data_IF_399787808013
#
_entry.id   IF_399787808013
#
_cell.length_a   1.000
_cell.length_b   1.000
_cell.length_c   1.000
_cell.angle_alpha   90.00
_cell.angle_beta   90.00
_cell.angle_gamma   90.00
#
_symmetry.space_group_name_H-M   'P 1'
#
loop_
_entity.id
_entity.type
_entity.pdbx_description
1 polymer ?
#
# COMPACT_ATOMS: atom_id res chain seq x y z
N UNK A 1 13.16 20.48 5.71
CA UNK A 1 14.12 19.76 4.49
C UNK A 1 15.25 19.52 4.25
N UNK A 2 16.22 20.98 4.68
CA UNK A 2 17.71 20.62 4.53
C UNK A 2 18.64 19.54 4.85
N UNK A 3 18.05 19.37 6.30
CA UNK A 3 19.05 18.09 7.22
C UNK A 3 19.15 17.12 6.04
N UNK A 4 17.49 16.16 6.34
CA UNK A 4 17.58 15.11 5.57
C UNK A 4 18.04 14.98 4.20
N UNK A 5 17.45 16.33 3.12
CA UNK A 5 18.57 16.01 2.01
C UNK A 5 19.77 15.97 1.99
N UNK A 6 20.50 16.61 2.91
CA UNK A 6 21.95 16.77 3.21
C UNK A 6 22.27 14.83 3.40
N UNK A 7 21.41 14.66 4.57
CA UNK A 7 21.99 13.64 4.88
C UNK A 7 21.44 12.93 3.50
N UNK A 8 20.49 12.46 3.02
CA UNK A 8 20.21 11.33 2.09
C UNK A 8 21.75 11.43 0.94
N UNK A 9 21.52 12.70 0.39
CA UNK A 9 22.29 12.86 -0.74
C UNK A 9 24.21 12.88 -0.26
N UNK A 10 24.22 12.41 1.06
CA UNK A 10 25.68 12.16 1.40
C UNK A 10 26.10 11.00 2.12
N UNK A 11 24.65 10.12 2.18
CA UNK A 11 24.68 9.12 3.27
C UNK A 11 24.70 8.09 2.16
N UNK A 12 23.71 8.32 1.44
CA UNK A 12 22.49 7.32 0.40
C UNK A 12 23.46 7.33 -1.01
N UNK A 13 24.36 8.54 -1.00
CA UNK A 13 24.77 8.95 -2.50
C UNK A 13 25.13 7.83 -3.99
N UNK A 14 25.38 6.66 -3.40
CA UNK A 14 25.32 5.64 -4.07
C UNK A 14 24.21 5.32 -4.61
N UNK A 15 22.85 4.98 -3.83
CA UNK A 15 22.15 4.28 -4.17
C UNK A 15 21.92 5.01 -5.45
N UNK A 16 20.64 4.04 -6.27
CA UNK A 16 20.66 5.04 -8.02
C UNK A 16 19.14 5.56 -7.53
N UNK A 17 18.54 5.69 -6.73
CA UNK A 17 17.43 6.92 -6.45
C UNK A 17 17.94 7.98 -6.24
N UNK A 18 19.33 8.14 -5.39
CA UNK A 18 19.53 9.39 -5.15
C UNK A 18 20.60 9.85 -6.08
N UNK A 19 21.31 8.99 -7.07
CA UNK A 19 22.01 9.60 -8.37
C UNK A 19 20.98 9.80 -9.22
N UNK A 20 19.44 9.20 -9.37
CA UNK A 20 18.77 9.75 -10.28
C UNK A 20 18.23 11.44 -9.45
N UNK A 21 17.58 11.56 -8.51
CA UNK A 21 17.48 12.78 -7.57
C UNK A 21 17.90 13.76 -7.55
N UNK A 22 19.81 13.75 -7.79
CA UNK A 22 20.69 14.39 -8.20
C UNK A 22 20.11 15.57 -9.31
N UNK A 23 20.49 14.52 -10.73
CA UNK A 23 20.38 14.46 -12.12
C UNK A 23 18.65 15.66 -12.51
N UNK A 24 17.72 15.51 -11.27
CA UNK A 24 16.40 15.86 -11.66
C UNK A 24 16.20 17.74 -11.30
N UNK A 25 15.48 18.71 -12.08
CA UNK A 25 15.30 19.73 -11.50
C UNK A 25 14.96 20.43 -10.19
N UNK A 26 15.50 21.20 -9.54
CA UNK A 26 14.83 21.52 -8.23
C UNK A 26 13.72 20.74 -7.83
N UNK A 27 12.52 21.25 -8.34
CA UNK A 27 10.76 21.37 -8.04
C UNK A 27 11.01 19.78 -8.07
N UNK A 28 11.68 19.23 -9.49
CA UNK A 28 11.20 17.51 -9.40
C UNK A 28 12.18 16.55 -7.90
N UNK A 29 13.32 17.45 -7.45
CA UNK A 29 14.10 16.83 -6.74
C UNK A 29 13.43 17.14 -5.27
N UNK A 30 12.55 18.26 -5.16
CA UNK A 30 12.07 17.92 -3.86
C UNK A 30 10.72 17.27 -3.93
N UNK A 31 9.85 16.94 -4.81
CA UNK A 31 9.09 15.91 -5.27
C UNK A 31 9.87 14.56 -4.62
N UNK A 32 10.58 14.27 -5.37
CA UNK A 32 11.00 12.67 -5.19
C UNK A 32 12.00 12.85 -3.93
N UNK A 33 12.08 13.87 -2.94
CA UNK A 33 12.62 13.78 -2.15
C UNK A 33 12.00 13.10 -0.85
N UNK A 34 10.53 14.13 -1.53
CA UNK A 34 9.35 13.53 -0.29
C UNK A 34 9.47 12.35 -0.67
N UNK A 35 9.16 11.52 -1.84
CA UNK A 35 9.10 10.34 -1.76
C UNK A 35 9.95 9.75 -1.26
N UNK A 36 11.08 9.80 -1.48
CA UNK A 36 11.87 9.06 -0.33
C UNK A 36 11.92 8.76 0.87
N UNK A 37 11.32 9.96 1.72
CA UNK A 37 10.84 10.47 2.86
C UNK A 37 9.30 9.07 2.91
N UNK A 38 8.58 9.48 2.57
CA UNK A 38 7.73 8.57 2.97
C UNK A 38 7.73 7.02 2.61
N UNK A 39 8.63 6.26 1.81
CA UNK A 39 8.99 5.25 2.01
C UNK A 39 9.87 5.00 2.72
N UNK A 40 10.52 6.00 3.25
CA UNK A 40 11.50 5.77 4.45
C UNK A 40 10.39 5.08 5.92
N UNK A 41 9.51 5.85 5.96
CA UNK A 41 8.93 6.06 6.98
C UNK A 41 7.69 4.36 6.52
N UNK A 42 7.42 4.23 5.50
CA UNK A 42 6.45 3.03 4.55
C UNK A 42 7.50 1.87 5.70
N UNK A 43 8.90 1.91 5.10
CA UNK A 43 9.74 0.16 5.76
C UNK A 43 9.88 0.25 7.21
N UNK A 44 10.18 1.55 7.55
CA UNK A 44 10.29 1.39 8.99
C UNK A 44 9.05 1.37 10.13
N UNK A 45 7.97 1.86 9.50
CA UNK A 45 6.67 1.06 10.00
C UNK A 45 6.44 -0.91 9.89
N UNK A 46 6.22 -0.69 8.74
CA UNK A 46 6.65 -2.23 8.32
C UNK A 46 6.87 -3.26 8.99
N UNK A 47 8.49 -3.00 9.28
CA UNK A 47 9.99 -3.56 10.04
C UNK A 47 9.03 -3.48 11.43
N UNK A 48 8.84 -2.69 11.89
CA UNK A 48 7.60 -2.59 13.41
C UNK A 48 6.56 -3.30 13.44
N UNK A 49 5.94 -3.81 12.88
CA UNK A 49 4.67 -4.69 12.29
C UNK A 49 5.19 -6.04 12.55
N UNK A 50 6.21 -6.07 11.48
CA UNK A 50 6.89 -7.72 11.67
C UNK A 50 7.39 -8.27 12.96
N UNK A 51 8.04 -6.95 13.84
CA UNK A 51 8.91 -7.42 14.82
C UNK A 51 7.85 -7.86 15.80
N UNK A 52 6.43 -7.20 15.78
CA UNK A 52 5.79 -7.38 17.04
C UNK A 52 4.90 -8.96 16.22
N UNK A 53 4.80 -9.01 15.04
CA UNK A 53 3.95 -10.66 14.85
C UNK A 53 5.17 -11.61 15.49
N UNK A 54 6.78 -11.29 15.33
CA UNK A 54 7.43 -12.24 15.94
C UNK A 54 7.69 -12.02 17.13
N UNK A 55 7.52 -11.27 17.93
CA UNK A 55 7.34 -11.14 19.69
C UNK A 55 6.01 -11.36 20.07
N UNK A 56 4.84 -11.71 19.27
CA UNK A 56 3.89 -11.82 19.81
C UNK A 56 2.53 -10.90 21.01
N UNK A 57 3.32 -9.52 20.87
CA UNK A 57 3.21 -8.62 21.47
C UNK A 57 2.11 -7.84 20.54
N UNK A 58 0.73 -7.46 21.49
CA UNK A 58 -0.27 -6.67 20.89
C UNK A 58 0.08 -5.16 21.73
N UNK A 59 1.36 -4.72 21.98
CA UNK A 59 1.19 -3.48 22.04
C UNK A 59 0.97 -2.12 20.96
N UNK A 60 0.76 -1.53 21.46
CA UNK A 60 -0.14 -0.17 20.45
C UNK A 60 1.27 0.63 20.12
N UNK A 61 0.92 0.04 18.43
CA UNK A 61 2.07 0.48 17.61
C UNK A 61 2.23 1.79 17.55
N UNK A 62 2.77 2.65 18.05
CA UNK A 62 3.43 4.26 17.61
C UNK A 62 4.10 4.07 15.93
N UNK A 63 3.13 4.57 15.18
CA UNK A 63 3.56 4.76 13.42
C UNK A 63 4.17 5.73 13.57
N UNK A 64 5.60 5.97 12.71
CA UNK A 64 6.02 6.65 12.17
C UNK A 64 5.11 7.64 11.05
N UNK A 65 4.79 8.98 11.59
CA UNK A 65 3.99 9.87 10.29
C UNK A 65 4.96 11.02 9.88
N UNK A 66 5.08 11.38 8.42
CA UNK A 66 5.44 12.22 8.33
C UNK A 66 5.15 13.75 8.51
N UNK A 67 4.05 14.29 9.12
CA UNK A 67 3.96 14.99 9.95
C UNK A 67 3.00 15.28 11.40
N UNK A 68 3.22 15.95 12.47
CA UNK A 68 2.69 15.55 13.66
C UNK A 68 1.12 16.16 13.36
N UNK A 69 0.18 15.09 13.33
CA UNK A 69 -1.57 15.99 12.65
C UNK A 69 -2.09 15.71 14.13
N UNK A 70 -2.05 15.90 15.37
CA UNK A 70 -2.55 15.31 16.65
C UNK A 70 -2.87 13.67 16.95
N UNK A 71 -3.50 13.95 17.52
CA UNK A 71 -3.64 12.01 18.39
C UNK A 71 -5.14 11.62 17.30
N UNK A 72 -5.13 10.24 17.39
CA UNK A 72 -6.55 10.04 16.47
C UNK A 72 -5.78 9.02 15.40
N UNK A 73 -6.66 8.36 15.02
CA UNK A 73 -6.90 6.77 14.17
C UNK A 73 -6.29 7.23 12.81
N UNK A 74 -4.99 6.39 12.51
CA UNK A 74 -4.19 5.84 11.49
C UNK A 74 -4.77 5.84 10.13
N UNK A 75 -4.59 6.19 9.17
CA UNK A 75 -4.55 5.25 7.97
C UNK A 75 -3.28 5.95 6.87
N UNK A 76 -2.97 4.88 6.29
CA UNK A 76 -2.25 5.02 4.78
C UNK A 76 -3.55 4.95 3.84
N UNK A 77 -2.27 6.13 2.88
CA UNK A 77 -2.46 6.64 1.63
C UNK A 77 -2.15 5.00 0.34
N UNK A 78 -2.84 4.11 0.35
CA UNK A 78 -2.25 3.37 -0.84
C UNK A 78 -1.51 3.73 -1.82
N UNK A 79 -1.73 4.82 -2.54
CA UNK A 79 -1.19 5.83 -3.87
C UNK A 79 -0.12 5.98 -3.43
N UNK A 80 0.31 7.13 -2.58
CA UNK A 80 1.35 7.55 -2.34
C UNK A 80 2.10 7.15 -0.98
N UNK A 81 1.44 6.01 -0.03
CA UNK A 81 2.03 5.29 0.59
C UNK A 81 2.22 6.27 2.09
N UNK A 82 1.86 7.51 2.02
CA UNK A 82 1.30 8.00 3.23
C UNK A 82 0.98 7.74 4.48
N UNK A 83 1.62 7.51 5.79
CA UNK A 83 0.51 7.41 6.82
C UNK A 83 0.12 9.40 7.43
N UNK A 84 -1.20 9.10 7.56
CA UNK A 84 -1.78 10.69 8.12
C UNK A 84 -3.15 9.82 9.03
N UNK A 85 -3.57 10.88 9.47
CA UNK A 85 -4.44 10.92 10.31
C UNK A 85 -5.80 10.64 9.70
N UNK A 86 -7.17 9.73 10.41
CA UNK A 86 -8.47 9.76 9.36
C UNK A 86 -8.89 11.24 9.34
N UNK A 87 -8.81 11.92 9.80
CA UNK A 87 -9.27 13.79 10.19
C UNK A 87 -8.85 14.24 9.00
N UNK A 88 -7.29 14.27 8.56
CA UNK A 88 -6.56 14.53 7.38
C UNK A 88 -6.39 13.97 6.08
N UNK A 89 -7.40 12.91 5.93
CA UNK A 89 -7.38 11.81 4.75
C UNK A 89 -7.87 12.67 4.16
N UNK A 90 -9.39 12.99 4.35
CA UNK A 90 -10.13 13.56 3.06
C UNK A 90 -9.00 14.62 2.38
N UNK A 91 -8.72 15.76 3.10
CA UNK A 91 -7.91 16.84 2.57
C UNK A 91 -6.64 16.38 2.02
N UNK A 92 -6.25 15.42 2.07
CA UNK A 92 -4.79 14.32 1.48
C UNK A 92 -5.76 14.17 0.16
N UNK A 93 -6.75 13.23 0.32
CA UNK A 93 -7.05 12.65 -1.05
C UNK A 93 -6.92 13.32 -1.95
N UNK A 94 -7.86 14.69 -1.86
CA UNK A 94 -8.44 15.93 -2.56
C UNK A 94 -6.97 16.59 -3.82
N UNK A 95 -5.67 16.13 -2.81
CA UNK A 95 -4.67 17.25 -2.82
C UNK A 95 -3.23 16.28 -3.28
N UNK A 96 -3.75 14.85 -3.32
CA UNK A 96 -2.43 13.93 -3.63
C UNK A 96 -2.68 13.55 -5.13
N UNK A 97 -1.91 14.18 -6.13
CA UNK A 97 -1.60 14.08 -7.79
C UNK A 97 -1.87 12.85 -7.89
N UNK A 98 -1.62 11.53 -7.03
CA UNK A 98 -1.56 10.32 -7.65
C UNK A 98 -2.78 9.49 -7.65
N UNK A 99 -3.55 10.25 -6.47
CA UNK A 99 -5.24 10.01 -6.47
C UNK A 99 -6.47 11.05 -7.23
N UNK A 100 -6.01 11.97 -7.94
CA UNK A 100 -6.53 12.96 -9.28
C UNK A 100 -7.15 12.01 -10.35
N UNK A 101 -7.03 11.24 -10.30
CA UNK A 101 -7.75 9.96 -11.41
C UNK A 101 -8.61 8.92 -10.91
N UNK A 102 -8.57 8.69 -9.55
CA UNK A 102 -8.89 7.34 -8.93
C UNK A 102 -9.75 7.55 -7.58
N UNK A 103 -10.93 6.88 -7.66
CA UNK A 103 -11.79 6.34 -6.41
C UNK A 103 -11.39 5.89 -5.42
N UNK A 104 -10.51 4.95 -5.51
CA UNK A 104 -9.76 4.52 -4.37
C UNK A 104 -9.48 5.38 -2.73
N UNK A 105 -10.11 4.48 -1.88
CA UNK A 105 -10.35 4.78 -0.83
C UNK A 105 -9.38 4.74 0.20
N UNK A 106 -8.77 5.28 1.27
CA UNK A 106 -8.14 5.26 2.25
C UNK A 106 -8.34 3.92 3.22
N UNK A 107 -7.24 3.10 3.40
CA UNK A 107 -7.43 1.87 4.09
C UNK A 107 -6.80 2.24 5.37
N UNK A 108 -7.76 1.19 6.56
CA UNK A 108 -7.51 1.12 7.87
C UNK A 108 -6.08 0.22 7.88
N UNK A 109 -5.75 1.10 8.67
CA UNK A 109 -4.09 0.35 9.12
C UNK A 109 -4.75 -0.66 10.29
N UNK A 110 -4.90 -1.79 9.65
CA UNK A 110 -4.77 -3.31 10.77
C UNK A 110 -3.43 -3.84 10.27
N UNK A 111 -2.31 -4.62 11.50
CA UNK A 111 -1.34 -4.73 11.11
C UNK A 111 -1.28 -6.05 10.45
N UNK A 112 -2.36 -6.68 9.79
CA UNK A 112 -2.85 -8.37 9.09
C UNK A 112 -2.33 -8.00 7.60
N UNK A 113 -2.58 -6.58 7.25
CA UNK A 113 -2.64 -6.63 5.65
C UNK A 113 -1.16 -6.20 5.05
N UNK A 114 0.06 -6.17 5.65
CA UNK A 114 1.08 -5.84 5.00
C UNK A 114 2.04 -6.85 4.57
N UNK A 115 1.70 -8.46 5.09
CA UNK A 115 2.83 -9.43 4.99
C UNK A 115 2.03 -10.68 4.07
N UNK A 116 2.11 -11.26 3.30
CA UNK A 116 1.96 -12.54 2.36
C UNK A 116 0.39 -12.57 2.62
N UNK A 117 0.15 -12.46 1.14
CA UNK A 117 -1.62 -13.18 1.07
C UNK A 117 -1.47 -14.72 0.73
N UNK A 118 -1.91 -15.52 2.10
CA UNK A 118 -2.56 -16.90 1.65
C UNK A 118 -3.40 -17.04 0.57
N UNK A 119 -2.90 -17.28 -0.57
CA UNK A 119 -3.71 -17.99 -1.58
C UNK A 119 -5.01 -18.77 -1.85
N UNK A 120 -6.56 -18.21 -1.69
CA UNK A 120 -7.25 -19.72 -1.71
C UNK A 120 -6.87 -20.57 -3.12
N UNK A 121 -7.02 -21.85 -3.22
CA UNK A 121 -7.14 -22.74 -3.87
C UNK A 121 -8.07 -22.24 -5.77
N UNK A 122 -8.84 -21.32 -5.43
CA UNK A 122 -9.78 -20.88 -6.49
C UNK A 122 -9.14 -19.82 -6.90
N UNK A 123 -8.69 -18.72 -6.81
CA UNK A 123 -7.70 -17.36 -6.97
C UNK A 123 -6.42 -18.25 -8.20
N UNK A 124 -5.71 -18.66 -7.16
CA UNK A 124 -4.54 -19.58 -8.12
C UNK A 124 -5.14 -20.14 -9.23
N UNK A 125 -6.21 -21.27 -9.11
CA UNK A 125 -6.99 -21.33 -10.96
C UNK A 125 -7.53 -20.71 -11.75
N UNK A 126 -8.05 -19.69 -11.20
CA UNK A 126 -9.08 -19.05 -12.05
C UNK A 126 -8.41 -17.72 -12.42
N UNK A 127 -7.40 -16.82 -11.71
CA UNK A 127 -6.78 -15.81 -12.38
C UNK A 127 -5.19 -16.40 -12.68
N UNK A 128 -4.12 -16.97 -11.54
CA UNK A 128 -2.81 -16.94 -11.50
C UNK A 128 -2.40 -17.47 -12.67
N UNK A 129 -3.11 -18.95 -13.11
CA UNK A 129 -2.57 -20.50 -14.02
C UNK A 129 -3.12 -19.60 -15.55
N UNK A 130 -4.01 -18.79 -15.07
CA UNK A 130 -4.54 -18.29 -16.99
C UNK A 130 -3.18 -17.52 -17.15
N UNK A 131 -2.38 -16.64 -16.67
CA UNK A 131 -1.28 -15.83 -17.06
C UNK A 131 -0.65 -16.55 -18.01
N UNK A 132 0.37 -15.91 -18.93
CA UNK A 132 1.15 -16.62 -20.15
C UNK A 132 2.23 -17.01 -19.66
N UNK A 133 2.97 -18.18 -20.12
CA UNK A 133 4.07 -18.11 -19.27
C UNK A 133 5.19 -17.62 -20.13
N UNK A 134 5.69 -15.89 -20.00
CA UNK A 134 6.82 -15.19 -20.21
C UNK A 134 7.30 -14.58 -19.18
N UNK A 135 7.96 -13.95 -18.81
CA UNK A 135 8.35 -13.03 -17.84
C UNK A 135 7.87 -12.31 -17.48
N UNK A 136 6.86 -11.11 -17.67
CA UNK A 136 5.32 -10.61 -17.51
C UNK A 136 4.36 -11.16 -16.66
N UNK A 137 4.38 -12.53 -17.21
CA UNK A 137 3.24 -13.40 -16.77
C UNK A 137 3.81 -14.20 -15.23
N UNK A 138 4.94 -14.29 -15.22
CA UNK A 138 5.91 -15.04 -14.00
C UNK A 138 5.70 -13.55 -13.04
N UNK A 139 5.97 -12.37 -13.96
CA UNK A 139 6.09 -10.95 -12.40
C UNK A 139 5.17 -10.87 -11.79
N UNK A 140 3.54 -11.28 -13.04
CA UNK A 140 1.99 -10.93 -12.16
C UNK A 140 1.67 -12.00 -11.28
N UNK A 141 2.71 -13.29 -11.22
CA UNK A 141 2.50 -14.33 -10.38
C UNK A 141 3.64 -13.97 -8.59
N UNK A 142 4.17 -13.68 -8.73
CA UNK A 142 5.40 -13.60 -8.06
C UNK A 142 5.24 -11.74 -6.80
N UNK A 143 4.87 -10.72 -7.81
CA UNK A 143 5.08 -9.60 -7.21
C UNK A 143 3.36 -9.86 -6.29
N UNK A 144 3.74 -9.56 -4.84
CA UNK A 144 3.16 -9.37 -3.70
C UNK A 144 1.86 -8.52 -4.10
N UNK A 145 2.46 -7.44 -4.37
CA UNK A 145 1.17 -6.24 -4.46
C UNK A 145 0.42 -6.40 -5.23
N UNK A 146 0.52 -7.36 -6.84
CA UNK A 146 -0.35 -7.49 -8.03
C UNK A 146 -1.30 -8.38 -7.17
N UNK A 147 -0.51 -9.44 -6.57
CA UNK A 147 -1.04 -10.85 -6.46
C UNK A 147 -2.19 -10.20 -4.98
N UNK A 148 -1.77 -9.18 -3.76
CA UNK A 148 -2.78 -8.90 -2.80
C UNK A 148 -3.73 -8.02 -3.03
N UNK A 149 -3.71 -7.41 -4.42
CA UNK A 149 -4.57 -6.64 -4.99
C UNK A 149 -5.11 -7.64 -5.58
N UNK A 150 -4.48 -8.24 -6.76
CA UNK A 150 -6.01 -9.37 -7.00
C UNK A 150 -6.44 -10.00 -6.60
N UNK A 151 -6.13 -10.78 -5.34
CA UNK A 151 -6.84 -11.12 -3.94
C UNK A 151 -8.25 -10.61 -3.67
N UNK A 152 -7.57 -9.56 -3.28
CA UNK A 152 -8.78 -8.69 -3.11
C UNK A 152 -9.75 -8.02 -3.98
N UNK A 153 -9.30 -8.04 -5.13
CA UNK A 153 -10.69 -7.66 -6.22
C UNK A 153 -11.41 -9.08 -6.39
N UNK A 154 -10.74 -10.10 -6.46
CA UNK A 154 -11.85 -11.68 -6.54
C UNK A 154 -12.51 -11.53 -5.39
N UNK A 155 -12.16 -11.34 -4.38
CA UNK A 155 -13.22 -11.87 -2.96
C UNK A 155 -14.05 -10.80 -3.32
N UNK A 156 -13.89 -9.80 -3.55
CA UNK A 156 -14.94 -8.56 -3.81
C UNK A 156 -15.85 -8.79 -5.32
N UNK A 157 -15.58 -10.06 -6.27
CA UNK A 157 -16.20 -10.27 -7.04
C UNK A 157 -17.38 -11.56 -6.68
N UNK A 158 -16.17 -11.91 -5.99
CA UNK A 158 -16.87 -13.57 -5.44
C UNK A 158 -17.93 -13.08 -4.03
N UNK A 159 -18.13 -12.28 -2.82
CA UNK A 159 -19.02 -11.71 -2.07
C UNK A 159 -20.30 -11.22 -3.14
N UNK A 160 -20.08 -10.25 -4.70
CA UNK A 160 -21.34 -9.95 -4.94
C UNK A 160 -22.05 -11.20 -5.68
N UNK A 161 -21.04 -12.29 -6.11
CA UNK A 161 -21.76 -13.70 -6.71
C UNK A 161 -22.31 -13.83 -5.86
N UNK A 162 -21.50 -14.85 -4.39
CA UNK A 162 -22.84 -15.61 -3.66
C UNK A 162 -24.41 -14.36 -2.97
N UNK A 163 -24.27 -12.79 -2.89
CA UNK A 163 -24.90 -12.11 -2.62
C UNK A 163 -26.34 -12.26 -3.70
N UNK A 164 -25.57 -12.29 -5.20
CA UNK A 164 -26.23 -12.38 -6.12
C UNK A 164 -27.37 -13.68 -6.00
N UNK A 165 -26.29 -14.83 -6.01
CA UNK A 165 -27.03 -16.52 -6.02
C UNK A 165 -28.00 -16.40 -4.79
N UNK A 166 -27.69 -15.98 -3.74
CA UNK A 166 -28.30 -15.75 -2.38
C UNK A 166 -30.40 -15.47 -2.62
N UNK A 167 -29.77 -14.09 -3.58
CA UNK A 167 -31.37 -13.46 -3.84
C UNK A 167 -32.00 -14.09 -5.00
N UNK A 168 -31.49 -15.13 -6.15
CA UNK A 168 -31.87 -15.70 -7.29
C UNK A 168 -32.56 -16.86 -6.53
N UNK A 169 -31.86 -17.87 -5.34
CA UNK A 169 -32.47 -18.87 -4.58
C UNK A 169 -33.51 -18.80 -4.27
N UNK A 170 -33.52 -17.74 -3.29
CA UNK A 170 -35.02 -17.05 -2.44
C UNK A 170 -35.93 -16.71 -3.63
N UNK A 171 -36.34 -16.23 -4.33
CA UNK A 171 -37.11 -15.92 -5.83
C UNK A 171 -37.29 -16.93 -6.26
N UNK A 172 -37.01 -18.37 -5.92
CA UNK A 172 -37.80 -19.87 -6.56
C UNK A 172 -38.28 -20.64 -5.39
N UNK A 173 -38.81 -19.93 -4.25
CA UNK A 173 -39.41 -20.91 -3.27
C UNK A 173 -40.74 -20.02 -3.10
N UNK A 174 -41.33 -19.47 -4.10
CA UNK A 174 -42.54 -19.05 -4.30
C UNK A 174 -43.15 -19.79 -5.41
#
# INVERSE_FOLDING_TARGET
MARLSNHITRKHNDTPEVKVLKRLPHQDQVKQMANLRKEGIWKANLDQVKKMEEEGSQKEVKYFKEREHGAGQLVYCSLCKGFLTKSYYKRHRATCTAVESTTATAKGLDPVHIVSPKFTASFNFDILAKFHISEVGNLRRTDNLMTSFGLQMYRNVEAKKSKKEENENQSCQI
#
